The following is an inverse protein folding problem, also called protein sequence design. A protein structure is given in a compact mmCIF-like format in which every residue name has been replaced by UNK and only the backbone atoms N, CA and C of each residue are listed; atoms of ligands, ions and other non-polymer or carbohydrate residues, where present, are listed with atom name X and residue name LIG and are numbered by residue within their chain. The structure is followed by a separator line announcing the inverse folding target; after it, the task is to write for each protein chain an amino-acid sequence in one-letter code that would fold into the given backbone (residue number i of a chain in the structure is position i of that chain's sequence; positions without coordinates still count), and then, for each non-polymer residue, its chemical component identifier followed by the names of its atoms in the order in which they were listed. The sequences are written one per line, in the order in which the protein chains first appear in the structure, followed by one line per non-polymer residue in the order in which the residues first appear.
data_IF_640423327313
#
_entry.id   IF_640423327313
#
_cell.length_a   1.000
_cell.length_b   1.000
_cell.length_c   1.000
_cell.angle_alpha   90.00
_cell.angle_beta   90.00
_cell.angle_gamma   90.00
#
_symmetry.space_group_name_H-M   'P 1'
#
loop_
_entity.id
_entity.type
_entity.pdbx_description
1 polymer ?
#
# COMPACT_ATOMS: atom_id res chain seq x y z
N UNK A 1 9.37 32.75 16.65
CA UNK A 1 9.19 31.58 16.56
C UNK A 1 9.34 30.90 17.86
N UNK A 2 9.09 29.02 17.71
CA UNK A 2 8.39 28.90 19.03
C UNK A 2 9.89 28.42 19.28
N UNK A 3 10.27 28.23 20.62
CA UNK A 3 11.85 27.89 21.17
C UNK A 3 11.45 26.49 21.37
N UNK A 4 10.67 25.71 21.27
CA UNK A 4 10.60 24.26 21.44
C UNK A 4 9.06 23.59 20.06
N UNK A 5 9.41 22.58 19.77
CA UNK A 5 7.89 21.95 19.89
C UNK A 5 7.26 21.30 20.67
N UNK A 6 6.07 21.57 21.03
CA UNK A 6 5.50 21.01 21.89
C UNK A 6 4.59 19.22 21.04
N UNK A 7 3.73 18.27 22.33
CA UNK A 7 3.29 17.49 21.70
C UNK A 7 1.84 17.79 20.84
N UNK A 8 1.19 19.16 20.76
CA UNK A 8 0.46 19.24 20.75
C UNK A 8 0.21 19.73 18.84
N UNK A 9 1.57 19.65 18.63
CA UNK A 9 2.09 20.08 17.00
C UNK A 9 1.96 18.92 16.35
N UNK A 10 2.71 17.57 17.33
CA UNK A 10 2.67 16.38 16.87
C UNK A 10 1.17 15.83 16.48
N UNK A 11 0.26 15.80 17.66
CA UNK A 11 -1.25 15.33 17.28
C UNK A 11 -1.41 16.57 16.15
N UNK A 12 -1.79 17.36 16.00
CA UNK A 12 -2.06 18.45 14.73
C UNK A 12 -1.67 17.96 13.68
N UNK A 13 -0.38 17.87 13.77
CA UNK A 13 0.00 16.60 12.52
C UNK A 13 -0.34 15.57 12.28
N UNK A 14 -0.77 14.21 13.06
CA UNK A 14 -1.13 13.36 13.09
C UNK A 14 -2.41 13.26 12.53
N UNK A 15 -3.14 14.15 13.06
CA UNK A 15 -4.93 14.34 12.36
C UNK A 15 -4.90 14.91 11.18
N UNK A 16 -3.74 14.87 10.68
CA UNK A 16 -3.78 15.64 9.44
C UNK A 16 -2.93 14.29 8.27
N UNK A 17 -2.41 13.57 8.59
CA UNK A 17 -1.86 12.14 7.78
C UNK A 17 -3.10 11.12 8.08
N UNK A 18 -3.76 10.98 8.97
CA UNK A 18 -5.36 10.41 9.92
C UNK A 18 -5.55 9.57 8.56
N UNK A 19 -6.19 9.94 7.49
CA UNK A 19 -6.49 9.94 6.43
C UNK A 19 -5.58 8.66 5.22
N UNK A 20 -4.11 9.00 5.80
CA UNK A 20 -3.85 7.98 4.99
C UNK A 20 -3.68 6.48 6.09
N UNK A 21 -2.82 5.55 5.02
CA UNK A 21 -3.06 4.19 5.90
C UNK A 21 -1.95 3.96 6.72
N UNK A 22 -2.32 3.57 8.12
CA UNK A 22 -1.53 4.01 9.06
C UNK A 22 0.04 2.77 9.29
N UNK A 23 -0.39 1.80 8.47
CA UNK A 23 1.13 1.36 7.79
C UNK A 23 2.09 0.90 7.04
N UNK A 24 1.41 2.07 5.81
CA UNK A 24 2.00 2.19 4.70
C UNK A 24 2.66 3.67 4.93
N UNK A 25 2.17 4.86 5.93
CA UNK A 25 2.64 6.23 5.79
C UNK A 25 3.74 6.39 6.70
N UNK A 26 4.73 6.92 6.45
CA UNK A 26 6.16 8.24 7.20
C UNK A 26 5.18 8.93 7.55
N UNK A 27 5.39 9.70 8.19
CA UNK A 27 4.92 11.10 8.44
C UNK A 27 6.49 11.84 9.32
N UNK A 28 7.15 12.68 8.41
CA UNK A 28 8.09 13.35 8.67
C UNK A 28 7.59 15.05 9.37
N UNK A 29 8.09 15.33 10.29
CA UNK A 29 8.09 16.59 10.80
C UNK A 29 8.73 17.21 11.29
N UNK A 30 9.08 18.28 10.68
CA UNK A 30 10.54 19.04 10.80
C UNK A 30 10.32 20.19 10.91
N UNK A 31 11.21 20.91 11.80
CA UNK A 31 11.17 22.11 12.70
C UNK A 31 12.15 23.34 12.50
N UNK A 32 12.62 24.53 12.73
CA UNK A 32 13.08 25.54 13.06
C UNK A 32 13.47 25.85 14.18
N UNK A 33 13.07 25.18 15.65
CA UNK A 33 12.60 25.51 16.50
C UNK A 33 14.32 25.82 17.14
N UNK A 34 14.79 26.46 17.70
CA UNK A 34 16.13 26.21 18.27
C UNK A 34 16.60 25.32 19.16
N UNK A 35 16.04 24.75 19.90
CA UNK A 35 15.73 23.72 20.94
C UNK A 35 14.67 22.28 20.65
N UNK A 36 14.16 22.38 19.21
CA UNK A 36 13.65 21.32 18.86
C UNK A 36 12.14 20.78 19.31
N UNK A 37 12.40 19.43 19.76
CA UNK A 37 11.39 18.46 20.64
C UNK A 37 11.56 18.93 21.52
N UNK A 38 10.35 19.16 22.41
CA UNK A 38 9.98 18.68 23.97
C UNK A 38 10.22 17.50 23.84
N UNK A 39 9.98 16.65 25.28
CA UNK A 39 10.24 15.31 25.82
C UNK A 39 8.52 14.40 25.70
N UNK A 40 7.68 15.72 25.29
CA UNK A 40 6.20 14.85 24.99
C UNK A 40 5.83 15.18 23.71
N UNK A 41 6.45 15.57 22.56
CA UNK A 41 6.47 15.61 21.56
C UNK A 41 7.18 14.48 21.09
N UNK A 42 8.24 14.20 21.85
CA UNK A 42 9.08 12.91 21.36
C UNK A 42 8.26 11.63 21.66
N UNK A 43 8.02 11.47 23.06
CA UNK A 43 7.03 10.42 23.67
C UNK A 43 6.02 9.96 22.55
N UNK A 44 5.32 11.13 22.45
CA UNK A 44 4.19 11.21 21.37
C UNK A 44 4.46 10.23 20.36
N UNK A 45 5.55 10.75 19.55
CA UNK A 45 6.12 10.37 18.28
C UNK A 45 6.45 8.84 18.40
N UNK A 46 7.00 8.38 19.55
CA UNK A 46 7.32 6.88 19.53
C UNK A 46 6.60 6.03 20.04
N UNK A 47 5.00 6.53 20.43
CA UNK A 47 4.03 5.73 20.76
C UNK A 47 3.19 6.06 19.55
N UNK A 48 3.12 6.84 18.58
CA UNK A 48 2.42 6.77 17.71
C UNK A 48 2.20 5.01 16.68
N UNK A 49 0.72 5.32 15.87
CA UNK A 49 0.45 4.28 15.02
C UNK A 49 1.71 4.27 13.62
N UNK A 50 1.68 5.69 13.05
CA UNK A 50 2.67 5.76 12.37
C UNK A 50 4.05 6.07 12.62
N UNK A 51 4.86 5.74 11.41
CA UNK A 51 6.21 5.68 11.66
C UNK A 51 6.63 7.02 11.17
N UNK A 52 7.07 7.61 12.84
CA UNK A 52 7.21 9.06 12.37
C UNK A 52 8.51 9.13 13.01
N UNK A 53 9.27 10.53 11.93
CA UNK A 53 10.18 11.03 12.46
C UNK A 53 9.90 12.52 12.52
N UNK A 54 10.95 12.64 13.60
CA UNK A 54 11.08 14.36 14.29
C UNK A 54 12.53 14.92 13.79
N UNK A 55 12.90 15.79 13.26
CA UNK A 55 13.97 16.31 12.43
C UNK A 55 13.98 17.70 12.47
N UNK A 56 14.93 17.98 12.40
CA UNK A 56 15.62 19.82 12.33
C UNK A 56 15.72 19.69 10.95
N UNK A 57 15.81 21.03 10.90
CA UNK A 57 16.16 21.68 9.22
C UNK A 57 18.27 21.41 9.02
N UNK A 58 18.78 21.59 10.04
CA UNK A 58 20.15 21.49 10.19
C UNK A 58 20.39 19.64 9.66
N UNK A 59 19.78 18.90 10.22
CA UNK A 59 20.00 17.19 10.77
C UNK A 59 19.03 16.29 9.60
N UNK A 60 18.34 17.80 9.09
CA UNK A 60 17.26 16.86 7.77
C UNK A 60 18.20 15.82 6.82
N UNK A 61 19.26 16.43 6.32
CA UNK A 61 20.01 15.31 5.20
C UNK A 61 20.36 14.21 5.73
N UNK A 62 20.91 13.65 6.57
CA UNK A 62 21.25 12.70 7.77
C UNK A 62 20.11 12.12 7.75
N UNK A 63 19.00 12.90 9.09
CA UNK A 63 17.95 11.54 9.60
C UNK A 63 16.98 11.19 8.63
N UNK A 64 17.00 11.66 7.48
CA UNK A 64 15.86 11.04 6.68
C UNK A 64 16.46 10.03 6.11
N UNK A 65 17.84 9.99 5.47
CA UNK A 65 18.29 8.72 5.12
C UNK A 65 18.04 7.29 5.46
N UNK A 66 18.65 7.48 7.03
CA UNK A 66 19.18 6.91 8.03
C UNK A 66 17.55 6.07 8.76
N UNK A 67 17.09 6.96 8.68
CA UNK A 67 15.26 6.55 9.33
C UNK A 67 14.88 5.67 8.25
N UNK A 68 14.84 6.07 7.17
CA UNK A 68 14.12 4.75 6.04
C UNK A 68 15.22 3.85 6.09
N UNK A 69 16.03 3.87 6.40
CA UNK A 69 17.28 2.70 6.36
C UNK A 69 16.55 1.70 7.53
N UNK A 70 16.27 2.13 8.14
CA UNK A 70 15.82 1.72 9.59
C UNK A 70 14.64 1.15 9.35
N UNK A 71 13.34 2.09 8.77
CA UNK A 71 12.17 1.91 8.37
C UNK A 71 12.05 0.65 7.36
N UNK A 72 12.31 0.59 6.69
CA UNK A 72 12.26 -0.40 5.41
C UNK A 72 13.27 -2.09 5.81
N UNK A 73 14.25 -1.90 6.87
CA UNK A 73 14.78 -2.41 7.63
C UNK A 73 13.93 -3.63 8.43
N UNK A 74 12.64 -2.57 8.66
CA UNK A 74 12.04 -3.57 10.10
C UNK A 74 11.39 -4.89 9.32
N UNK A 75 11.54 -5.57 9.73
CA UNK A 75 11.07 -6.97 9.63
C UNK A 75 9.46 -7.25 9.59
N UNK A 76 9.14 -6.31 10.69
CA UNK A 76 7.33 -5.77 10.51
C UNK A 76 7.05 -5.77 9.17
N UNK A 77 7.58 -4.65 8.55
CA UNK A 77 7.47 -3.75 7.18
C UNK A 77 7.94 -5.13 6.29
N UNK A 78 8.71 -5.79 6.35
CA UNK A 78 9.01 -7.29 5.46
C UNK A 78 7.90 -8.05 5.11
N UNK A 79 7.78 -8.31 6.09
CA UNK A 79 6.82 -9.30 6.69
C UNK A 79 5.21 -8.94 6.00
N UNK A 80 5.11 -7.87 6.30
CA UNK A 80 3.55 -7.34 5.13
C UNK A 80 4.06 -7.21 3.90
N UNK A 81 5.20 -6.46 3.30
CA UNK A 81 5.08 -6.62 2.20
C UNK A 81 4.98 -8.17 1.32
N UNK A 82 5.76 -9.23 2.23
CA UNK A 82 6.17 -10.85 2.00
C UNK A 82 3.90 -11.09 1.80
N UNK A 83 3.76 -10.47 2.69
CA UNK A 83 1.98 -11.16 2.97
C UNK A 83 1.24 -10.16 1.72
N UNK A 84 1.56 -9.06 0.99
CA UNK A 84 1.21 -8.81 -0.05
C UNK A 84 1.15 -9.39 -1.15
N UNK A 85 2.65 -10.02 -0.90
CA UNK A 85 3.30 -10.54 -2.33
C UNK A 85 2.31 -11.81 -2.67
N UNK A 86 2.37 -12.66 -1.35
CA UNK A 86 1.57 -13.84 -1.52
C UNK A 86 -0.03 -13.76 -1.88
N UNK A 87 -0.81 -12.60 -1.38
CA UNK A 87 -2.12 -12.35 -1.72
C UNK A 87 -1.55 -11.71 -3.32
N UNK A 88 -1.35 -11.33 -4.39
CA UNK A 88 -0.70 -11.13 -5.66
C UNK A 88 -0.76 -12.37 -6.00
N UNK A 89 -0.10 -12.92 -5.69
CA UNK A 89 0.76 -14.57 -6.27
C UNK A 89 -1.06 -15.35 -6.37
N UNK A 90 -1.99 -15.02 -5.31
CA UNK A 90 -2.88 -16.34 -5.14
C UNK A 90 -4.02 -15.86 -6.03
N UNK A 91 -3.90 -13.92 -6.12
CA UNK A 91 -4.89 -13.62 -7.36
C UNK A 91 -4.37 -13.62 -8.67
N UNK A 92 -3.42 -13.70 -9.02
CA UNK A 92 -2.60 -14.58 -10.43
C UNK A 92 -3.57 -15.59 -10.88
N UNK A 93 -3.22 -16.81 -9.97
CA UNK A 93 -3.40 -18.18 -10.11
C UNK A 93 -5.02 -18.18 -10.11
N UNK A 94 -5.85 -17.58 -9.55
CA UNK A 94 -7.30 -17.39 -9.92
C UNK A 94 -7.66 -16.64 -11.02
N UNK A 95 -7.04 -16.04 -11.62
CA UNK A 95 -7.29 -14.95 -13.51
C UNK A 95 -7.06 -16.18 -13.66
N UNK A 96 -5.62 -16.59 -13.69
CA UNK A 96 -5.11 -17.81 -15.05
C UNK A 96 -6.29 -19.32 -15.09
N UNK A 97 -6.99 -19.48 -14.00
CA UNK A 97 -7.96 -20.46 -13.69
C UNK A 97 -9.53 -20.12 -14.46
N UNK A 98 -9.77 -18.66 -14.38
CA UNK A 98 -10.62 -18.08 -14.91
C UNK A 98 -10.34 -18.18 -16.40
N UNK A 99 -9.66 -17.45 -16.42
CA UNK A 99 -9.37 -17.62 -18.26
C UNK A 99 -9.38 -19.04 -19.19
N UNK A 100 -8.92 -20.09 -18.31
CA UNK A 100 -9.01 -21.09 -18.90
C UNK A 100 -10.48 -21.82 -18.97
N UNK A 101 -11.21 -21.19 -17.85
CA UNK A 101 -12.53 -21.53 -18.16
C UNK A 101 -13.67 -20.80 -19.22
N UNK A 102 -12.85 -19.37 -19.41
CA UNK A 102 -13.54 -18.73 -20.22
C UNK A 102 -12.74 -19.29 -21.74
N UNK A 103 -12.01 -19.91 -21.86
CA UNK A 103 -11.43 -20.52 -23.35
C UNK A 103 -12.84 -21.89 -23.41
N UNK A 104 -12.73 -22.39 -22.55
CA UNK A 104 -13.53 -23.75 -22.77
C UNK A 104 -14.73 -23.32 -22.98
N UNK A 105 -15.73 -22.60 -22.60
CA UNK A 105 -17.01 -22.20 -22.96
C UNK A 105 -16.99 -21.32 -24.53
N UNK A 106 -16.32 -20.36 -25.03
CA UNK A 106 -15.52 -20.32 -26.02
C UNK A 106 -15.80 -21.32 -27.09
N UNK A 107 -15.46 -22.28 -26.71
CA UNK A 107 -15.14 -23.47 -27.41
C UNK A 107 -16.12 -24.24 -27.54
N UNK A 108 -16.49 -24.41 -25.98
CA UNK A 108 -18.17 -24.91 -26.60
C UNK A 108 -19.28 -24.52 -26.90
N UNK A 109 -18.95 -23.32 -27.20
CA UNK A 109 -20.28 -21.79 -28.36
C UNK A 109 -20.58 -22.09 -29.40
N UNK A 110 -19.05 -22.37 -29.92
CA UNK A 110 -18.51 -22.61 -31.55
C UNK A 110 -18.99 -24.04 -31.63
N UNK A 111 -18.34 -25.26 -31.32
CA UNK A 111 -19.45 -26.43 -31.27
C UNK A 111 -20.76 -26.42 -31.21
N UNK A 112 -21.38 -25.52 -30.40
CA UNK A 112 -23.03 -25.63 -30.77
C UNK A 112 -23.53 -24.45 -32.09
N UNK A 113 -22.60 -23.55 -32.25
CA UNK A 113 -22.94 -22.85 -33.57
C UNK A 113 -22.72 -22.91 -34.81
N UNK A 114 -21.83 -24.60 -34.87
CA UNK A 114 -21.09 -25.24 -35.72
C UNK A 114 -22.15 -26.22 -36.24
N UNK A 115 -23.16 -26.69 -35.02
CA UNK A 115 -24.06 -27.30 -34.74
C UNK A 115 -25.35 -27.22 -35.57
N UNK A 116 -25.68 -25.75 -35.36
CA UNK A 116 -27.06 -25.48 -35.72
C UNK A 116 -26.71 -24.98 -37.50
N UNK A 117 -25.44 -24.54 -37.61
CA UNK A 117 -25.61 -24.24 -38.85
C UNK A 117 -25.66 -25.71 -39.97
N UNK A 118 -25.10 -26.82 -39.56
CA UNK A 118 -25.12 -27.67 -39.80
C UNK A 118 -26.77 -28.45 -40.47
N UNK A 119 -27.31 -27.92 -39.25
CA UNK A 119 -28.84 -28.45 -39.11
C UNK A 119 -30.12 -27.61 -40.17
N UNK A 120 -29.34 -26.16 -40.13
CA UNK A 120 -30.16 -25.48 -40.92
C UNK A 120 -29.82 -25.61 -42.72
N UNK A 121 -28.18 -26.02 -42.74
CA UNK A 121 -28.26 -26.49 -44.35
C UNK A 121 -29.05 -27.40 -44.58
N UNK A 122 -28.74 -29.15 -43.52
CA UNK A 122 -29.95 -30.07 -43.89
C UNK A 122 -31.38 -29.75 -44.08
N UNK A 123 -31.90 -28.86 -43.51
CA UNK A 123 -33.54 -28.21 -43.81
C UNK A 123 -33.60 -27.42 -45.52
N UNK A 124 -32.81 -26.89 -45.56
CA UNK A 124 -32.98 -26.18 -46.98
C UNK A 124 -32.75 -26.94 -48.21
N UNK A 125 -32.39 -28.35 -47.99
CA UNK A 125 -32.02 -29.38 -49.01
C UNK A 125 -32.98 -30.20 -49.37
N UNK A 126 -34.33 -30.13 -48.78
CA UNK A 126 -35.41 -30.73 -48.56
C UNK A 126 -36.54 -30.27 -49.31
#
# INVERSE_FOLDING_TARGET
FASTVDVDYIRSFESVISRFDKQTTIGIYITSAKDGYSSGAIGRAKSSEYYLLLTNIPDLCQDIPEYLSKVLNDNSVKEKIYRIEEKVDEMIEILEHQEKFIHKIKNDRIKIENKQIKLEKNQIRI
#
